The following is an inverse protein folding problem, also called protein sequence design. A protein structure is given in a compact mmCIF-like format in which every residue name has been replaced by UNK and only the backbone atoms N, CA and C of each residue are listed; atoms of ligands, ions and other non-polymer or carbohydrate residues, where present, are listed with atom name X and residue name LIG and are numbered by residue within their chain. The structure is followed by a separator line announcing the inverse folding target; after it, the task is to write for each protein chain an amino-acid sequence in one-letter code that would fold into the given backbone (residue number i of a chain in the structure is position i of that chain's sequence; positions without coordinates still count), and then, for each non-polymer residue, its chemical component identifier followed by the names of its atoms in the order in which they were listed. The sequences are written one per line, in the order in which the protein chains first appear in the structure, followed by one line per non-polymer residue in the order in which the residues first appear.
data_IF_550109452892
#
_entry.id   IF_550109452892
#
_cell.length_a   1.000
_cell.length_b   1.000
_cell.length_c   1.000
_cell.angle_alpha   90.00
_cell.angle_beta   90.00
_cell.angle_gamma   90.00
#
_symmetry.space_group_name_H-M   'P 1'
#
loop_
_entity.id
_entity.type
_entity.pdbx_description
1 polymer ?
#
# COMPACT_ATOMS: atom_id res chain seq x y z
N UNK A 1 12.95 20.64 -18.70
CA UNK A 1 14.14 20.87 -18.83
C UNK A 1 14.51 20.98 -17.49
N UNK A 2 15.13 20.14 -16.90
CA UNK A 2 15.64 20.26 -15.63
C UNK A 2 17.23 19.44 -15.15
N UNK A 3 17.94 20.12 -15.39
CA UNK A 3 19.27 19.77 -15.09
C UNK A 3 19.56 18.94 -13.84
N UNK A 4 20.03 17.46 -13.76
CA UNK A 4 20.50 17.20 -12.96
C UNK A 4 22.22 16.85 -12.71
N UNK A 5 23.17 17.42 -12.09
CA UNK A 5 23.99 17.40 -11.25
C UNK A 5 24.74 16.16 -10.75
N UNK A 6 25.82 15.11 -11.32
CA UNK A 6 25.75 13.83 -10.89
C UNK A 6 27.09 13.82 -10.65
N UNK A 7 27.57 13.84 -9.42
CA UNK A 7 28.86 14.04 -8.56
C UNK A 7 29.43 12.85 -8.61
N UNK A 8 30.22 12.54 -9.18
CA UNK A 8 31.46 11.36 -9.14
C UNK A 8 32.90 11.49 -8.94
N UNK A 9 32.89 11.56 -6.97
CA UNK A 9 34.40 11.41 -7.20
C UNK A 9 35.38 10.57 -7.66
N UNK A 10 36.66 11.37 -8.69
CA UNK A 10 37.03 10.43 -8.91
C UNK A 10 39.20 10.37 -8.20
N UNK A 11 39.70 9.46 -7.78
CA UNK A 11 40.55 9.70 -6.46
C UNK A 11 41.89 10.27 -7.23
N UNK A 12 41.88 11.22 -8.54
CA UNK A 12 43.04 12.21 -8.91
C UNK A 12 42.48 13.66 -8.96
N UNK A 13 42.15 14.10 -8.51
CA UNK A 13 42.75 15.40 -8.47
C UNK A 13 42.08 16.63 -10.17
N UNK A 14 41.58 15.92 -10.87
CA UNK A 14 40.68 16.65 -12.22
C UNK A 14 39.08 16.68 -11.87
N UNK A 15 38.68 17.39 -11.70
CA UNK A 15 37.39 17.63 -11.85
C UNK A 15 36.73 17.61 -13.37
N UNK A 16 35.96 16.48 -13.49
CA UNK A 16 35.56 16.33 -14.64
C UNK A 16 34.00 15.96 -15.28
N UNK A 17 33.79 17.49 -15.46
CA UNK A 17 32.11 17.64 -15.49
C UNK A 17 31.43 17.12 -16.76
N UNK A 18 30.98 15.79 -16.68
CA UNK A 18 30.25 15.10 -18.11
C UNK A 18 29.24 15.84 -18.29
N UNK A 19 28.49 16.52 -18.79
CA UNK A 19 26.89 17.29 -19.21
C UNK A 19 26.56 15.79 -20.26
N UNK A 20 25.53 14.88 -19.56
CA UNK A 20 24.73 14.10 -19.95
C UNK A 20 23.24 13.93 -20.58
N UNK A 21 23.21 14.93 -22.08
CA UNK A 21 21.32 15.04 -21.87
C UNK A 21 21.13 13.39 -21.75
N UNK A 22 19.74 13.14 -20.71
CA UNK A 22 19.07 12.34 -20.85
C UNK A 22 17.87 13.18 -21.53
N UNK A 23 17.16 12.48 -22.66
CA UNK A 23 16.17 12.79 -22.92
C UNK A 23 15.33 11.76 -22.59
N UNK A 24 14.42 12.67 -21.30
CA UNK A 24 13.63 11.58 -20.43
C UNK A 24 12.21 11.55 -21.47
N UNK A 25 11.56 11.09 -22.27
CA UNK A 25 10.63 10.46 -23.54
C UNK A 25 9.86 9.81 -22.36
N UNK A 26 9.44 10.30 -21.36
CA UNK A 26 8.31 9.83 -20.60
C UNK A 26 7.33 10.55 -21.02
N UNK A 27 6.53 9.76 -21.82
CA UNK A 27 4.89 10.29 -21.76
C UNK A 27 4.63 9.04 -20.88
N UNK A 28 4.76 9.45 -19.11
CA UNK A 28 3.92 9.55 -18.30
C UNK A 28 2.10 9.77 -18.26
N UNK A 29 1.93 9.16 -19.34
CA UNK A 29 0.29 8.59 -18.25
C UNK A 29 0.71 8.68 -16.92
N UNK A 30 0.23 9.64 -16.38
CA UNK A 30 0.01 9.84 -14.55
C UNK A 30 -1.26 9.12 -14.78
N UNK A 31 -1.53 7.61 -14.86
CA UNK A 31 -2.34 7.29 -13.73
C UNK A 31 -2.42 6.94 -12.86
N UNK A 32 -2.97 8.07 -12.42
CA UNK A 32 -3.16 8.22 -10.58
C UNK A 32 -3.87 6.71 -10.34
N UNK A 33 -3.02 6.42 -9.88
CA UNK A 33 -3.17 4.43 -9.64
C UNK A 33 -3.94 4.37 -7.85
N UNK A 34 -4.76 4.90 -7.85
CA UNK A 34 -5.05 5.10 -6.88
C UNK A 34 -5.36 3.56 -5.82
N UNK A 35 -4.95 2.50 -6.57
CA UNK A 35 -4.40 1.25 -5.61
C UNK A 35 -3.52 0.04 -5.97
N UNK A 36 -3.14 0.22 -5.39
CA UNK A 36 -1.56 -1.36 -5.62
C UNK A 36 -2.09 -2.94 -5.40
N UNK A 37 -1.76 -3.67 -5.74
CA UNK A 37 -1.74 -4.86 -5.62
C UNK A 37 -3.52 -5.37 -5.04
N UNK A 38 -3.54 -6.22 -3.67
CA UNK A 38 -4.50 -6.59 -3.34
C UNK A 38 -5.24 -5.30 -2.09
N UNK A 39 -4.81 -4.35 -2.57
CA UNK A 39 -5.55 -3.67 -1.99
C UNK A 39 -6.83 -3.60 -1.92
N UNK A 40 -7.59 -4.11 -2.60
CA UNK A 40 -9.11 -4.43 -3.01
C UNK A 40 -9.71 -5.20 -1.86
N UNK A 41 -9.00 -6.06 -1.21
CA UNK A 41 -9.32 -6.50 -0.12
C UNK A 41 -9.82 -6.44 1.24
N UNK A 42 -9.39 -4.94 1.60
CA UNK A 42 -9.73 -4.30 2.84
C UNK A 42 -11.08 -4.20 2.59
N UNK A 43 -11.84 -3.69 1.26
CA UNK A 43 -13.31 -3.84 0.98
C UNK A 43 -13.79 -4.85 1.45
N UNK A 44 -13.22 -5.98 0.17
CA UNK A 44 -14.71 -7.55 0.28
C UNK A 44 -14.34 -8.24 1.42
N UNK A 45 -13.16 -7.84 2.50
CA UNK A 45 -12.99 -8.92 3.69
C UNK A 45 -14.45 -8.64 4.79
N UNK A 46 -14.41 -6.90 4.92
CA UNK A 46 -15.36 -6.72 5.73
C UNK A 46 -16.86 -7.10 5.18
N UNK A 47 -16.83 -6.67 3.85
CA UNK A 47 -18.13 -7.34 3.62
C UNK A 47 -18.59 -8.67 4.07
N UNK A 48 -17.90 -9.57 2.91
CA UNK A 48 -17.93 -11.00 3.17
C UNK A 48 -18.02 -11.32 4.99
N UNK A 49 -17.57 -10.78 5.80
CA UNK A 49 -17.33 -11.19 7.73
C UNK A 49 -18.74 -10.48 7.49
N UNK A 50 -19.50 -9.93 7.45
CA UNK A 50 -21.33 -10.07 7.48
C UNK A 50 -21.94 -10.95 7.18
N UNK A 51 -21.72 -11.41 5.98
CA UNK A 51 -22.51 -12.50 6.07
C UNK A 51 -23.01 -13.23 7.13
N UNK A 52 -21.69 -14.10 8.23
CA UNK A 52 -22.14 -14.92 9.03
C UNK A 52 -22.78 -14.21 10.35
N UNK A 53 -22.88 -13.16 10.56
CA UNK A 53 -23.76 -12.55 11.53
C UNK A 53 -24.60 -11.68 11.48
N UNK A 54 -25.46 -11.60 10.01
CA UNK A 54 -26.70 -11.28 9.45
C UNK A 54 -27.90 -11.54 10.59
N UNK A 55 -27.97 -12.72 11.26
CA UNK A 55 -28.85 -13.66 12.20
C UNK A 55 -29.01 -13.04 13.53
N UNK A 56 -27.78 -12.12 14.01
CA UNK A 56 -27.96 -11.80 15.27
C UNK A 56 -28.76 -10.55 15.62
N UNK A 57 -29.71 -10.87 16.66
CA UNK A 57 -30.58 -9.77 17.20
C UNK A 57 -30.47 -8.21 17.17
N UNK A 58 -31.87 -7.54 17.39
CA UNK A 58 -31.25 -6.24 17.44
C UNK A 58 -30.49 -5.06 16.32
N UNK A 59 -29.83 -6.37 15.45
CA UNK A 59 -29.17 -5.61 14.52
C UNK A 59 -27.54 -5.35 14.78
N UNK A 60 -27.14 -5.88 15.70
CA UNK A 60 -26.20 -6.17 16.12
C UNK A 60 -25.05 -7.00 15.22
N UNK A 61 -25.41 -7.94 14.41
CA UNK A 61 -24.89 -8.61 13.49
C UNK A 61 -23.96 -7.69 12.26
N UNK A 62 -24.38 -6.53 12.04
CA UNK A 62 -23.95 -5.21 11.23
C UNK A 62 -22.79 -5.37 11.92
N UNK A 63 -22.85 -4.81 13.27
CA UNK A 63 -21.63 -4.37 14.21
C UNK A 63 -20.23 -5.58 14.13
N UNK A 64 -20.68 -6.52 15.00
CA UNK A 64 -20.06 -8.02 15.14
C UNK A 64 -19.54 -8.09 13.76
N UNK A 65 -20.40 -8.44 12.71
CA UNK A 65 -19.82 -8.63 11.36
C UNK A 65 -18.25 -7.31 10.95
N UNK A 66 -18.54 -6.02 11.02
CA UNK A 66 -17.57 -5.52 10.53
C UNK A 66 -16.46 -4.86 11.64
N UNK A 67 -16.74 -5.79 12.79
CA UNK A 67 -15.46 -5.73 13.85
C UNK A 67 -14.30 -6.61 13.53
N UNK A 68 -15.16 -8.02 12.89
CA UNK A 68 -14.48 -9.25 12.88
C UNK A 68 -14.05 -8.83 11.57
N UNK A 69 -14.61 -8.47 10.62
CA UNK A 69 -13.87 -8.04 9.12
C UNK A 69 -13.08 -6.76 9.28
N UNK A 70 -12.81 -6.05 10.52
CA UNK A 70 -11.54 -5.61 10.38
C UNK A 70 -10.21 -5.90 10.99
N UNK A 71 -10.94 -6.97 11.67
CA UNK A 71 -9.66 -7.55 12.47
C UNK A 71 -9.12 -8.48 11.52
N UNK A 72 -9.85 -9.51 10.40
CA UNK A 72 -9.46 -10.17 9.59
C UNK A 72 -8.44 -9.46 8.51
N UNK A 73 -9.10 -8.09 7.93
CA UNK A 73 -8.22 -7.54 7.41
C UNK A 73 -7.05 -6.74 7.89
N UNK A 74 -7.39 -6.65 9.11
CA UNK A 74 -5.82 -5.60 10.07
C UNK A 74 -4.86 -6.87 9.47
N UNK A 75 -5.08 -8.33 9.74
CA UNK A 75 -4.23 -9.52 10.31
C UNK A 75 -3.89 -9.70 8.79
N UNK A 76 -4.66 -9.78 7.70
CA UNK A 76 -4.01 -10.40 6.17
C UNK A 76 -3.35 -8.97 5.49
N UNK A 77 -3.63 -7.60 6.19
CA UNK A 77 -2.82 -6.58 5.26
C UNK A 77 -1.52 -6.49 6.24
N UNK A 78 -1.56 -6.96 7.42
CA UNK A 78 -0.20 -6.68 8.11
C UNK A 78 0.78 -8.12 7.31
N UNK A 79 0.14 -9.30 7.19
CA UNK A 79 0.83 -10.48 6.61
C UNK A 79 1.06 -9.89 5.43
N UNK A 80 0.56 -9.36 4.41
CA UNK A 80 0.74 -8.97 3.13
C UNK A 80 1.78 -7.88 2.95
N UNK A 81 1.86 -7.10 4.02
CA UNK A 81 2.50 -5.83 3.68
C UNK A 81 4.02 -6.44 4.37
N UNK A 82 4.03 -6.94 5.51
CA UNK A 82 5.51 -6.99 6.33
C UNK A 82 6.54 -8.28 5.38
N UNK A 83 6.44 -8.50 4.03
CA UNK A 83 6.64 -9.49 3.70
C UNK A 83 8.16 -9.30 3.15
N UNK A 84 9.41 -9.73 3.54
CA UNK A 84 10.86 -9.87 3.58
C UNK A 84 10.95 -8.97 1.54
N UNK A 85 11.56 -8.12 1.96
CA UNK A 85 12.03 -7.53 0.50
C UNK A 85 12.88 -8.23 -0.15
N UNK A 86 13.03 -8.18 -1.83
CA UNK A 86 13.73 -9.30 -2.85
C UNK A 86 14.61 -8.16 -2.76
N UNK A 87 15.82 -8.35 -3.46
CA UNK A 87 17.61 -7.26 -3.52
C UNK A 87 16.87 -8.17 -4.98
N UNK A 88 17.02 -7.17 -5.60
CA UNK A 88 17.70 -7.42 -7.02
C UNK A 88 18.91 -5.71 -7.96
N UNK A 89 19.52 -6.53 -8.15
CA UNK A 89 20.87 -5.97 -8.89
C UNK A 89 20.33 -4.73 -10.31
N UNK A 90 20.55 -3.66 -10.59
CA UNK A 90 20.11 -3.09 -11.82
C UNK A 90 21.73 -3.40 -12.59
N UNK A 91 20.66 -4.26 -14.10
CA UNK A 91 21.74 -4.43 -14.90
C UNK A 91 22.97 -3.22 -15.35
N UNK A 92 22.18 -2.05 -15.50
CA UNK A 92 23.05 -0.66 -15.44
C UNK A 92 24.14 -0.06 -14.94
N UNK A 93 23.56 -0.31 -13.41
CA UNK A 93 24.42 0.82 -12.55
C UNK A 93 25.40 0.03 -11.58
N UNK A 94 24.70 -1.65 -11.44
CA UNK A 94 25.06 -2.78 -10.57
C UNK A 94 24.79 -2.73 -9.30
N UNK A 95 23.88 -1.60 -8.90
CA UNK A 95 23.65 -1.02 -7.33
C UNK A 95 22.02 -2.04 -6.73
N UNK A 96 22.06 -2.41 -5.52
CA UNK A 96 21.38 -3.63 -5.17
C UNK A 96 20.04 -2.52 -4.95
N UNK A 97 18.68 -2.71 -5.22
CA UNK A 97 17.54 -2.41 -4.82
C UNK A 97 16.73 -3.22 -4.02
N UNK A 98 16.36 -3.17 -3.01
CA UNK A 98 15.51 -3.80 -2.29
C UNK A 98 14.13 -3.38 -2.44
N UNK A 99 12.92 -4.26 -2.97
CA UNK A 99 11.89 -3.99 -3.51
C UNK A 99 10.75 -4.74 -2.75
N UNK A 100 9.84 -4.35 -1.97
CA UNK A 100 9.37 -4.57 -1.32
C UNK A 100 7.91 -4.79 -2.01
N UNK A 101 6.57 -5.81 -1.69
CA UNK A 101 5.40 -5.62 -2.14
C UNK A 101 4.62 -4.76 -1.74
N UNK A 102 3.86 -4.18 -1.97
CA UNK A 102 2.63 -2.73 -1.26
C UNK A 102 1.39 -3.20 -1.54
N UNK A 103 0.83 -3.42 -0.59
CA UNK A 103 -1.15 -3.49 -1.00
C UNK A 103 -1.78 -2.33 -0.21
N UNK A 104 -2.12 -1.49 -1.42
CA UNK A 104 -2.71 -0.22 -0.80
C UNK A 104 -3.92 0.09 -1.12
N UNK A 105 -4.72 0.90 -0.52
CA UNK A 105 -6.16 1.58 -1.45
C UNK A 105 -5.64 2.68 -0.99
N UNK A 106 -6.24 4.02 -2.09
CA UNK A 106 -6.26 5.27 -1.59
C UNK A 106 -4.83 5.34 -1.13
N UNK A 107 -3.52 4.97 -1.72
CA UNK A 107 -2.42 4.65 -1.13
C UNK A 107 -2.24 4.72 0.28
N UNK A 108 -3.23 4.11 1.15
CA UNK A 108 -3.19 3.85 2.75
C UNK A 108 -3.11 2.13 2.46
N UNK A 109 -2.25 1.51 3.28
CA UNK A 109 -1.79 0.14 3.79
C UNK A 109 -2.94 0.13 3.98
N UNK A 110 -3.37 -1.74 3.48
CA UNK A 110 -4.64 -1.92 3.91
C UNK A 110 -5.01 -2.72 5.64
N UNK A 111 -3.69 -2.69 6.08
CA UNK A 111 -4.14 -2.66 7.79
C UNK A 111 -4.42 -1.43 8.60
N UNK A 112 -4.18 0.07 7.61
CA UNK A 112 -4.74 1.01 7.97
C UNK A 112 -6.28 1.48 7.64
N UNK A 113 -6.42 0.80 6.60
CA UNK A 113 -8.37 1.18 6.44
C UNK A 113 -9.39 -0.06 7.01
N UNK A 114 -8.30 -0.90 7.77
CA UNK A 114 -9.05 -1.56 8.99
C UNK A 114 -9.38 -0.71 9.96
N UNK A 115 -8.85 0.14 10.43
CA UNK A 115 -9.27 1.13 11.43
C UNK A 115 -10.47 1.88 10.91
N UNK A 116 -10.41 2.43 10.15
CA UNK A 116 -12.17 3.21 9.52
C UNK A 116 -13.11 1.86 9.43
N UNK A 117 -13.07 0.44 9.61
CA UNK A 117 -14.10 0.15 9.64
C UNK A 117 -14.31 -0.79 11.10
N UNK A 118 -13.09 -0.60 11.58
CA UNK A 118 -13.47 -0.93 13.26
C UNK A 118 -14.44 0.09 14.13
N UNK A 119 -13.92 1.51 13.37
CA UNK A 119 -14.88 2.42 14.06
C UNK A 119 -16.53 2.46 13.35
N UNK A 120 -16.76 2.35 12.02
CA UNK A 120 -17.79 2.14 11.90
C UNK A 120 -18.78 0.81 11.97
N UNK A 121 -17.97 0.00 12.51
CA UNK A 121 -18.41 -1.38 13.65
C UNK A 121 -18.88 -1.09 14.65
N UNK A 122 -18.07 0.15 15.57
CA UNK A 122 -18.49 0.37 16.70
C UNK A 122 -19.75 1.23 16.55
N UNK A 123 -19.45 2.28 15.74
CA UNK A 123 -21.01 3.04 15.18
C UNK A 123 -22.04 2.41 15.12
N UNK A 124 -22.28 1.05 14.35
CA UNK A 124 -23.11 0.04 14.14
C UNK A 124 -23.50 -0.59 15.50
N UNK A 125 -22.53 -0.50 16.14
CA UNK A 125 -23.07 -1.42 17.81
C UNK A 125 -23.86 -0.41 18.19
N UNK A 126 -22.91 0.86 19.21
CA UNK A 126 -23.72 1.29 19.58
C UNK A 126 -25.35 1.72 18.81
N UNK A 127 -25.59 1.76 17.73
CA UNK A 127 -26.71 2.32 17.14
C UNK A 127 -27.99 0.99 17.49
N UNK A 128 -27.35 -0.19 17.52
CA UNK A 128 -28.05 -1.37 17.70
C UNK A 128 -28.11 -1.83 19.43
N UNK A 129 -27.62 -0.98 20.23
CA UNK A 129 -28.39 -1.15 21.71
C UNK A 129 -28.92 -0.34 22.12
#
# INVERSE_FOLDING_TARGET
MLLVIDFKLLPRRHFFVRLRASKINQGRVMFFIIWQGWGVLSILIPLLCMVPFAGLFNGLGLGVGLLVGAAVNAYIGHKLNNQPGKTYIDKNTGGEVIFRKKHTLFYVPMQYVSVLWAVVGVFALFSAL
#
